data_IF_875185945826
#
_entry.id   IF_875185945826
#
_cell.length_a   1.000
_cell.length_b   1.000
_cell.length_c   1.000
_cell.angle_alpha   90.00
_cell.angle_beta   90.00
_cell.angle_gamma   90.00
#
_symmetry.space_group_name_H-M   'P 1'
#
loop_
_entity.id
_entity.type
_entity.pdbx_description
1 polymer ?
#
# COMPACT_ATOMS: atom_id res chain seq x y z
N UNK A 1 2.89 18.01 -17.15
CA UNK A 1 1.96 16.61 -16.79
C UNK A 1 2.20 16.10 -15.77
N UNK A 2 3.77 15.18 -15.46
CA UNK A 2 3.75 14.15 -14.39
C UNK A 2 3.62 14.88 -13.37
N UNK A 3 4.32 15.90 -12.95
CA UNK A 3 3.91 16.64 -11.45
C UNK A 3 2.86 16.93 -11.00
N UNK A 4 2.25 17.13 -12.39
CA UNK A 4 0.74 17.26 -11.86
C UNK A 4 -0.10 16.03 -11.33
N UNK A 5 0.05 14.74 -12.47
CA UNK A 5 -0.34 13.88 -11.61
C UNK A 5 0.48 13.09 -10.63
N UNK A 6 1.27 13.62 -10.87
CA UNK A 6 1.71 12.51 -9.10
C UNK A 6 1.29 13.24 -7.80
N UNK A 7 0.59 14.49 -8.05
CA UNK A 7 0.74 15.08 -6.90
C UNK A 7 -1.18 14.75 -7.07
N UNK A 8 -1.59 14.39 -8.03
CA UNK A 8 -3.02 13.92 -7.73
C UNK A 8 -3.45 12.23 -7.37
N UNK A 9 -1.95 12.44 -7.63
CA UNK A 9 -1.78 10.47 -7.16
C UNK A 9 -1.65 10.37 -5.46
N UNK A 10 -0.92 11.91 -5.30
CA UNK A 10 -0.73 11.30 -3.70
C UNK A 10 -1.88 11.59 -3.06
N UNK A 11 -2.73 12.50 -3.44
CA UNK A 11 -4.17 12.76 -2.97
C UNK A 11 -4.98 11.58 -3.03
N UNK A 12 -5.26 11.18 -4.03
CA UNK A 12 -6.14 10.29 -4.56
C UNK A 12 -5.85 8.91 -3.40
N UNK A 13 -4.53 8.90 -3.37
CA UNK A 13 -3.50 7.26 -2.81
C UNK A 13 -4.11 7.65 -1.37
N UNK A 14 -4.00 8.89 -0.40
CA UNK A 14 -4.22 8.78 0.70
C UNK A 14 -5.80 8.59 1.37
N UNK A 15 -6.82 8.68 0.19
CA UNK A 15 -7.97 8.20 0.09
C UNK A 15 -8.25 6.79 0.18
N UNK A 16 -7.53 6.36 -0.83
CA UNK A 16 -7.54 4.87 -1.07
C UNK A 16 -6.86 3.94 0.31
N UNK A 17 -5.89 4.80 1.11
CA UNK A 17 -5.14 4.38 2.15
C UNK A 17 -5.99 4.10 3.48
N UNK A 18 -6.74 4.86 3.12
CA UNK A 18 -8.05 5.33 4.63
C UNK A 18 -8.71 4.03 3.94
N UNK A 19 -9.59 3.74 3.21
CA UNK A 19 -10.54 3.24 2.89
C UNK A 19 -9.92 1.38 2.81
N UNK A 20 -8.66 1.03 2.23
CA UNK A 20 -8.07 0.16 3.04
C UNK A 20 -7.94 -0.53 4.32
N UNK A 21 -7.65 0.51 4.85
CA UNK A 21 -7.53 0.29 6.31
C UNK A 21 -8.75 0.13 7.34
N UNK A 22 -9.85 1.19 7.00
CA UNK A 22 -11.30 0.89 7.19
C UNK A 22 -12.37 -0.30 6.78
N UNK A 23 -11.42 -0.93 5.50
CA UNK A 23 -12.39 -2.11 5.18
C UNK A 23 -11.52 -3.22 5.69
N UNK A 24 -10.24 -3.32 5.80
CA UNK A 24 -9.51 -4.57 6.13
C UNK A 24 -8.95 -4.11 7.78
N UNK A 25 -9.23 -3.34 8.50
CA UNK A 25 -8.72 -3.32 9.70
C UNK A 25 -7.27 -3.07 10.03
N UNK A 26 -6.60 -3.17 8.98
CA UNK A 26 -5.36 -3.40 9.38
C UNK A 26 -4.59 -1.79 8.93
N UNK A 27 -2.79 -2.30 9.00
CA UNK A 27 -2.63 -1.14 8.48
C UNK A 27 -2.11 -1.17 6.96
N UNK A 28 -2.55 0.01 6.29
CA UNK A 28 -2.39 0.57 4.73
C UNK A 28 -1.27 1.30 4.67
N UNK A 29 -0.74 1.16 3.46
CA UNK A 29 0.15 2.56 3.03
C UNK A 29 0.62 2.34 1.75
N UNK A 30 0.31 3.53 1.35
CA UNK A 30 1.04 4.02 -0.17
C UNK A 30 2.31 4.24 -0.39
N UNK A 31 3.33 3.40 -1.40
CA UNK A 31 4.38 3.48 -1.47
C UNK A 31 4.11 4.40 -3.55
N UNK A 32 5.21 5.23 -3.38
CA UNK A 32 5.22 5.63 -4.94
C UNK A 32 7.13 5.02 -5.28
N UNK A 33 7.14 4.60 -6.37
CA UNK A 33 7.99 4.14 -7.20
C UNK A 33 8.86 5.80 -7.32
N UNK A 34 10.33 5.06 -7.42
CA UNK A 34 11.27 6.25 -7.28
C UNK A 34 12.73 5.53 -7.52
N UNK A 35 12.97 5.58 -9.18
CA UNK A 35 14.38 4.96 -9.45
C UNK A 35 14.20 3.07 -8.86
N UNK A 36 15.21 3.21 -8.17
CA UNK A 36 15.42 1.75 -8.02
C UNK A 36 14.51 1.52 -6.22
N UNK A 37 13.97 2.13 -5.80
CA UNK A 37 12.92 2.46 -4.57
C UNK A 37 11.66 2.87 -4.62
N UNK A 38 10.93 2.42 -3.45
CA UNK A 38 9.81 2.88 -3.02
C UNK A 38 9.71 3.80 -2.01
N UNK A 39 9.08 5.03 -1.97
CA UNK A 39 8.87 5.62 -0.60
C UNK A 39 7.79 5.66 -0.48
N UNK A 40 7.16 5.17 1.15
CA UNK A 40 6.38 5.61 1.78
C UNK A 40 6.02 6.54 1.88
N UNK A 41 4.85 6.94 1.34
CA UNK A 41 4.37 8.43 1.66
C UNK A 41 2.78 9.00 2.30
N UNK A 42 2.57 7.67 2.66
CA UNK A 42 1.40 7.74 3.36
C UNK A 42 0.94 6.54 3.90
N UNK A 43 0.66 6.57 5.67
CA UNK A 43 0.07 5.52 6.26
C UNK A 43 -0.95 5.56 6.84
N UNK A 44 -1.80 4.27 7.05
CA UNK A 44 -2.83 4.63 8.18
C UNK A 44 -3.03 3.33 9.17
N UNK A 45 -3.43 3.08 9.73
CA UNK A 45 -3.88 1.93 10.45
C UNK A 45 -5.50 1.73 10.77
N UNK A 46 -5.82 0.85 10.10
CA UNK A 46 -7.34 0.75 10.95
C UNK A 46 -7.46 0.38 12.10
N UNK A 47 -8.42 -0.74 12.79
CA UNK A 47 -9.02 -0.59 14.07
C UNK A 47 -8.69 -1.71 14.74
N UNK A 48 -7.92 -2.63 13.82
CA UNK A 48 -7.51 -4.00 14.57
C UNK A 48 -6.25 -3.83 15.89
N UNK A 49 -6.53 -4.63 17.17
CA UNK A 49 -6.18 -4.08 18.13
C UNK A 49 -4.22 -3.98 17.70
N UNK A 50 -3.98 -4.96 17.02
CA UNK A 50 -2.06 -5.36 17.44
C UNK A 50 -1.87 -4.34 15.88
N UNK A 51 -1.19 -3.45 16.05
CA UNK A 51 -0.71 -2.79 14.85
C UNK A 51 0.67 -3.55 13.99
N UNK A 52 0.94 -3.88 12.46
CA UNK A 52 1.97 -3.99 12.27
C UNK A 52 2.49 -3.22 11.45
N UNK A 53 3.75 -2.60 12.25
CA UNK A 53 4.07 -1.19 11.49
C UNK A 53 5.87 -1.04 11.17
N UNK A 54 5.39 -1.46 9.84
CA UNK A 54 6.99 -1.94 9.53
C UNK A 54 7.56 -1.36 8.28
N UNK A 55 6.88 -0.12 8.20
CA UNK A 55 7.16 0.97 7.68
C UNK A 55 6.90 2.39 7.96
N UNK A 56 7.84 3.49 8.28
CA UNK A 56 7.09 4.65 8.87
C UNK A 56 7.32 5.23 7.23
N UNK A 57 6.15 6.61 7.09
CA UNK A 57 6.18 7.53 6.22
C UNK A 57 7.14 8.02 5.88
N UNK A 58 8.01 8.21 4.82
CA UNK A 58 9.25 8.46 4.74
C UNK A 58 10.69 7.65 4.49
N UNK A 59 10.09 6.43 4.21
CA UNK A 59 11.02 5.56 4.13
C UNK A 59 11.45 5.09 3.21
N UNK A 60 12.43 4.80 2.57
CA UNK A 60 12.88 4.47 1.44
C UNK A 60 12.69 2.94 1.64
N UNK A 61 12.46 1.79 0.57
CA UNK A 61 12.79 0.16 0.55
C UNK A 61 12.66 0.09 -1.00
N UNK A 62 13.98 -0.64 -1.54
CA UNK A 62 14.33 -1.62 -2.66
C UNK A 62 13.02 -1.90 -3.21
N UNK A 63 13.24 -1.57 -4.75
CA UNK A 63 12.16 -2.49 -5.30
C UNK A 63 12.27 -4.36 -5.15
N UNK A 64 11.16 -4.49 -5.29
CA UNK A 64 11.31 -6.27 -5.01
C UNK A 64 11.50 -7.05 -3.46
N UNK A 65 11.89 -5.41 -2.46
CA UNK A 65 12.33 -6.03 -1.40
C UNK A 65 10.63 -5.88 -0.81
N UNK A 66 9.95 -6.67 0.33
CA UNK A 66 8.48 -6.51 0.63
C UNK A 66 7.41 -6.57 -0.07
N UNK A 67 6.16 -6.43 0.26
CA UNK A 67 5.17 -6.69 -0.05
C UNK A 67 5.04 -5.29 -1.25
N UNK A 68 4.71 -4.24 -0.58
CA UNK A 68 4.95 -3.08 -1.72
C UNK A 68 6.17 -2.57 -2.69
N UNK A 69 7.17 -3.25 -2.17
CA UNK A 69 7.99 -3.09 -3.43
C UNK A 69 8.27 -4.17 -4.66
N UNK A 70 8.08 -5.20 -4.26
CA UNK A 70 7.59 -6.93 -5.09
C UNK A 70 6.59 -6.34 -5.93
N UNK A 71 5.46 -5.75 -5.78
CA UNK A 71 4.40 -5.87 -6.34
C UNK A 71 4.73 -4.24 -7.42
N UNK A 72 5.34 -3.23 -7.11
CA UNK A 72 5.85 -1.91 -7.98
C UNK A 72 6.66 -2.32 -9.05
N UNK A 73 7.54 -3.32 -8.47
CA UNK A 73 8.39 -3.96 -9.69
C UNK A 73 7.37 -4.99 -10.64
N UNK A 74 6.70 -5.80 -10.02
CA UNK A 74 6.06 -6.67 -11.09
C UNK A 74 4.93 -5.99 -12.00
N UNK A 75 4.70 -5.06 -11.71
CA UNK A 75 3.72 -3.87 -11.95
C UNK A 75 4.36 -3.45 -13.70
N UNK A 76 6.04 -3.52 -13.61
CA UNK A 76 6.56 -2.94 -14.58
C UNK A 76 6.39 -3.84 -16.22
N UNK A 77 6.95 -2.77 -17.08
CA UNK A 77 6.94 -3.44 -18.48
C UNK A 77 7.91 -4.49 -18.76
N UNK A 78 7.47 -5.64 -19.42
CA UNK A 78 8.78 -6.82 -19.75
C UNK A 78 10.65 -6.07 -19.41
N UNK A 79 10.60 -5.08 -20.35
CA UNK A 79 11.39 -4.39 -20.70
C UNK A 79 12.36 -4.02 -19.34
N UNK A 80 11.58 -2.76 -19.07
CA UNK A 80 11.78 -2.07 -17.50
C UNK A 80 12.54 -3.08 -16.61
N UNK A 81 11.53 -3.89 -16.86
CA UNK A 81 11.40 -5.12 -15.08
C UNK A 81 12.30 -5.98 -15.35
N UNK A 82 13.14 -6.41 -16.44
CA UNK A 82 14.11 -6.72 -16.75
C UNK A 82 15.47 -6.30 -15.99
N UNK A 83 15.24 -5.05 -16.60
CA UNK A 83 16.77 -4.00 -16.21
C UNK A 83 16.76 -3.71 -15.06
N UNK A 84 15.90 -3.48 -14.57
CA UNK A 84 15.55 -2.90 -13.30
C UNK A 84 16.04 -4.16 -12.08
N UNK A 85 15.38 -5.09 -12.39
CA UNK A 85 16.17 -6.11 -11.87
C UNK A 85 17.34 -6.65 -11.55
N UNK A 86 18.03 -6.56 -13.04
CA UNK A 86 19.44 -6.47 -12.88
C UNK A 86 20.41 -5.48 -11.79
N UNK A 87 19.71 -4.27 -11.99
CA UNK A 87 20.28 -3.27 -11.32
C UNK A 87 20.06 -3.31 -10.24
N UNK A 88 19.28 -3.80 -9.52
CA UNK A 88 18.25 -4.60 -8.12
C UNK A 88 20.11 -5.77 -7.68
N UNK A 89 19.56 -6.54 -8.78
CA UNK A 89 20.87 -7.36 -7.77
C UNK A 89 22.81 -6.84 -7.77
N UNK A 90 22.74 -5.43 -8.54
CA UNK A 90 23.77 -4.92 -8.99
C UNK A 90 24.15 -4.21 -7.18
N UNK A 91 23.24 -3.35 -7.75
CA UNK A 91 22.83 -2.10 -6.46
C UNK A 91 22.27 -2.10 -4.73
N UNK A 92 21.63 -2.87 -5.10
CA UNK A 92 21.05 -3.37 -3.62
C UNK A 92 21.40 -5.07 -3.02
N UNK A 93 22.04 -4.52 -1.96
CA UNK A 93 22.43 -6.00 -1.34
C UNK A 93 21.97 -6.83 -0.70
N UNK A 94 20.55 -6.24 0.00
CA UNK A 94 19.40 -6.54 0.62
C UNK A 94 18.34 -7.77 -0.19
N UNK A 95 18.63 -7.05 -1.93
CA UNK A 95 17.87 -7.69 -2.75
C UNK A 95 18.20 -8.83 -3.10
N UNK A 96 20.34 -8.86 -3.14
CA UNK A 96 20.72 -9.86 -4.04
C UNK A 96 20.72 -10.96 -2.97
N UNK A 97 20.76 -10.65 -1.43
CA UNK A 97 20.76 -11.49 -0.71
C UNK A 97 19.73 -12.49 -0.66
N UNK A 98 18.46 -12.07 -1.03
CA UNK A 98 17.84 -12.88 -1.79
C UNK A 98 17.77 -13.94 -2.64
N UNK A 99 18.63 -13.38 -3.71
CA UNK A 99 18.67 -14.27 -5.00
C UNK A 99 18.07 -14.19 -6.31
N UNK A 100 18.59 -14.05 -7.04
CA UNK A 100 18.26 -13.97 -8.61
C UNK A 100 16.84 -14.38 -8.60
N UNK A 101 17.21 -15.84 -8.76
CA UNK A 101 15.60 -16.88 -8.92
C UNK A 101 14.61 -16.61 -7.99
N UNK A 102 14.62 -16.57 -7.03
CA UNK A 102 13.82 -16.09 -5.93
C UNK A 102 13.16 -14.91 -6.55
N UNK A 103 13.75 -13.51 -6.14
CA UNK A 103 13.32 -12.36 -7.20
C UNK A 103 11.99 -12.43 -8.44
N UNK A 104 12.77 -13.30 -9.42
CA UNK A 104 12.33 -13.57 -10.39
C UNK A 104 10.84 -14.57 -10.86
N UNK A 105 10.94 -15.97 -9.18
CA UNK A 105 10.03 -16.39 -9.34
C UNK A 105 8.61 -15.87 -8.53
N UNK A 106 9.21 -14.39 -7.31
CA UNK A 106 8.27 -13.95 -7.02
C UNK A 106 7.56 -12.82 -7.80
N UNK A 107 8.22 -12.70 -8.62
CA UNK A 107 7.96 -11.42 -9.61
C UNK A 107 6.66 -11.83 -10.71
N UNK A 108 7.04 -13.21 -10.91
CA UNK A 108 6.17 -13.84 -12.04
C UNK A 108 4.79 -14.10 -11.38
N UNK A 109 5.31 -14.85 -10.20
CA UNK A 109 3.94 -15.31 -9.14
C UNK A 109 3.13 -13.50 -8.88
N UNK A 110 3.66 -12.52 -8.42
CA UNK A 110 2.79 -11.78 -8.35
C UNK A 110 2.31 -10.96 -9.66
N UNK A 111 2.81 -10.77 -10.97
CA UNK A 111 2.67 -10.97 -12.17
C UNK A 111 0.96 -11.49 -12.47
N UNK A 112 1.38 -13.37 -12.20
CA UNK A 112 -0.13 -13.99 -12.24
C UNK A 112 -1.26 -13.69 -11.53
N UNK A 113 -1.23 -13.09 -10.39
CA UNK A 113 -2.13 -13.36 -9.80
C UNK A 113 -2.54 -11.84 -9.54
N UNK A 114 -1.65 -10.90 -9.97
CA UNK A 114 -1.99 -9.47 -9.82
C UNK A 114 -1.95 -8.70 -8.52
N UNK A 115 -1.24 -9.35 -7.23
CA UNK A 115 -0.65 -8.84 -5.94
C UNK A 115 0.31 -9.73 -5.32
N UNK A 116 0.83 -9.13 -4.63
CA UNK A 116 2.20 -9.57 -3.83
C UNK A 116 1.86 -9.90 -2.44
N UNK A 117 2.76 -11.28 -1.81
CA UNK A 117 2.39 -11.61 -0.71
C UNK A 117 4.07 -11.79 -0.23
N UNK A 118 4.22 -11.12 1.13
CA UNK A 118 5.44 -11.20 1.85
C UNK A 118 5.61 -11.45 3.25
N UNK A 119 5.64 -12.60 3.33
CA UNK A 119 5.70 -12.99 4.36
C UNK A 119 7.12 -13.21 5.57
N UNK A 120 8.13 -14.24 4.51
CA UNK A 120 9.26 -14.24 5.12
C UNK A 120 10.40 -13.62 4.54
N UNK A 121 10.12 -12.77 3.18
CA UNK A 121 10.87 -11.83 3.07
C UNK A 121 10.52 -10.41 3.31
N UNK A 122 9.56 -10.37 4.31
CA UNK A 122 8.70 -8.88 4.85
C UNK A 122 10.13 -8.60 6.27
N UNK A 123 9.91 -7.13 5.87
CA UNK A 123 10.61 -5.90 6.30
C UNK A 123 11.08 -6.53 8.28
N UNK A 124 9.46 -7.08 8.61
CA UNK A 124 9.81 -7.39 10.30
C UNK A 124 9.11 -8.85 10.20
N UNK A 125 10.11 -9.64 11.16
CA UNK A 125 9.49 -10.85 11.50
C UNK A 125 8.25 -10.90 12.19
N UNK A 126 7.09 -12.00 11.51
CA UNK A 126 6.05 -12.04 12.05
C UNK A 126 4.57 -11.53 11.49
N UNK A 127 5.43 -10.33 10.60
CA UNK A 127 4.35 -9.91 9.84
C UNK A 127 4.36 -10.05 8.23
N UNK A 128 2.84 -10.14 7.42
CA UNK A 128 2.63 -10.54 6.35
C UNK A 128 2.60 -9.43 5.79
N UNK A 129 3.10 -8.93 4.83
CA UNK A 129 2.76 -7.70 3.75
C UNK A 129 1.76 -8.22 2.73
N UNK A 130 0.67 -8.02 2.19
CA UNK A 130 0.25 -7.79 0.62
C UNK A 130 0.10 -6.55 -0.04
N UNK A 131 0.31 -6.64 -1.00
CA UNK A 131 0.25 -5.22 -2.26
C UNK A 131 -0.41 -5.79 -3.40
N UNK A 132 -0.89 -4.41 -3.90
CA UNK A 132 -1.23 -4.41 -5.75
C UNK A 132 -0.28 -3.59 -6.15
N UNK A 133 0.00 -3.28 -7.62
CA UNK A 133 1.01 -2.16 -8.15
C UNK A 133 -0.08 -1.20 -8.51
N UNK A 134 -0.07 -0.14 -8.43
CA UNK A 134 -0.79 0.70 -9.21
C UNK A 134 -0.06 1.68 -10.60
N UNK A 135 -0.69 0.94 -11.36
CA UNK A 135 -0.43 1.28 -13.18
C UNK A 135 -1.38 1.90 -13.22
N UNK A 136 -0.95 2.80 -14.48
CA UNK A 136 -1.34 3.65 -15.27
C UNK A 136 -1.83 3.60 -17.07
N UNK A 137 -2.70 4.46 -17.57
CA UNK A 137 -2.82 4.05 -18.88
C UNK A 137 -1.28 4.08 -19.73
N UNK A 138 -1.38 3.58 -20.78
CA UNK A 138 0.41 3.24 -21.61
C UNK A 138 1.69 2.07 -20.80
N UNK A 139 0.64 1.33 -19.49
CA UNK A 139 1.41 0.69 -19.20
C UNK A 139 2.62 1.18 -18.02
N UNK A 140 1.89 2.76 -17.00
CA UNK A 140 3.38 3.13 -16.13
C UNK A 140 3.10 2.69 -15.18
N UNK A 141 3.86 1.92 -14.10
CA UNK A 141 3.79 1.72 -12.65
C UNK A 141 4.11 3.20 -11.72
N UNK A 142 3.05 3.52 -11.08
CA UNK A 142 3.84 4.70 -10.14
C UNK A 142 3.85 4.04 -8.60
N UNK A 143 3.46 3.21 -8.23
CA UNK A 143 4.30 2.42 -7.43
C UNK A 143 3.11 1.40 -6.94
N UNK A 144 2.66 1.14 -5.41
CA UNK A 144 1.60 0.06 -5.28
C UNK A 144 1.02 0.57 -3.88
N UNK A 145 -0.24 0.04 -3.25
CA UNK A 145 -0.81 0.16 -2.31
C UNK A 145 -0.78 -1.31 -1.65
N UNK A 146 -0.53 -1.54 -0.81
CA UNK A 146 -0.15 -2.36 0.76
C UNK A 146 -0.80 -2.48 1.32
N UNK A 147 -1.46 -3.48 2.44
CA UNK A 147 -1.96 -3.98 3.54
C UNK A 147 -0.86 -4.80 4.33
N UNK A 148 -0.79 -4.10 5.72
CA UNK A 148 0.09 -5.30 6.64
C UNK A 148 -0.68 -5.64 7.66
N UNK A 149 -0.08 -6.76 8.44
CA UNK A 149 -0.83 -7.28 9.55
C UNK A 149 0.50 -8.44 9.93
N UNK A 150 -0.12 -8.87 11.47
CA UNK A 150 0.32 -10.30 11.90
C UNK A 150 0.21 -11.35 11.17
N UNK A 151 1.10 -12.03 11.22
CA UNK A 151 0.96 -13.53 10.57
C UNK A 151 -0.62 -14.12 10.72
N UNK A 152 -0.69 -14.21 12.20
CA UNK A 152 -2.00 -15.08 12.52
C UNK A 152 -2.99 -14.56 12.08
N UNK A 153 -3.14 -13.34 11.74
CA UNK A 153 -4.33 -12.49 11.29
C UNK A 153 -4.56 -12.65 9.66
N UNK A 154 -3.26 -13.22 8.87
CA UNK A 154 -3.50 -13.38 7.31
C UNK A 154 -2.99 -14.61 7.04
N UNK A 155 -4.59 -15.66 7.61
CA UNK A 155 -4.22 -17.05 6.61
C UNK A 155 -4.44 -16.56 4.94
N UNK A 156 -4.19 -17.68 4.44
CA UNK A 156 -4.14 -17.87 2.78
C UNK A 156 -5.92 -16.93 2.40
N UNK A 157 -6.78 -17.71 3.25
CA UNK A 157 -8.02 -17.34 2.36
C UNK A 157 -8.57 -15.80 2.96
N UNK A 158 -7.99 -15.08 3.74
CA UNK A 158 -7.96 -13.57 4.01
C UNK A 158 -7.13 -12.44 3.34
N UNK A 159 -6.11 -13.46 2.94
CA UNK A 159 -4.69 -12.38 1.86
C UNK A 159 -5.47 -12.22 0.59
N UNK A 160 -6.56 -13.62 -0.14
CA UNK A 160 -7.16 -13.56 -1.10
C UNK A 160 -8.35 -12.79 -1.02
N UNK A 161 -8.99 -12.44 0.15
CA UNK A 161 -10.02 -11.33 0.29
C UNK A 161 -9.68 -9.87 -0.03
N UNK A 162 -8.30 -9.54 1.02
CA UNK A 162 -7.57 -8.11 0.75
C UNK A 162 -7.06 -8.22 -0.46
N UNK A 163 -6.40 -8.97 -1.10
CA UNK A 163 -6.27 -9.02 -2.27
C UNK A 163 -6.69 -8.43 -3.60
N UNK A 164 -8.39 -8.44 -3.30
CA UNK A 164 -9.26 -8.47 -4.05
C UNK A 164 -9.51 -6.72 -3.73
N UNK A 165 -9.71 -6.52 -2.10
CA UNK A 165 -9.95 -5.30 -2.28
C UNK A 165 -8.57 -4.33 -2.62
N UNK A 166 -7.72 -4.55 -2.81
CA UNK A 166 -6.48 -3.94 -3.08
C UNK A 166 -6.54 -3.74 -4.12
N UNK A 167 -6.52 -5.03 -5.20
CA UNK A 167 -7.06 -4.36 -6.55
C UNK A 167 -8.15 -4.03 -7.09
N UNK A 168 -9.05 -3.52 -6.38
CA UNK A 168 -10.45 -2.45 -6.36
C UNK A 168 -9.66 -1.11 -6.11
N UNK A 169 -8.65 -1.11 -5.01
CA UNK A 169 -8.41 0.50 -4.69
C UNK A 169 -7.74 0.83 -5.82
N UNK A 170 -6.92 -0.50 -6.13
CA UNK A 170 -5.61 0.32 -6.98
C UNK A 170 -6.23 0.66 -8.80
N UNK A 171 -7.34 0.21 -9.02
CA UNK A 171 -8.07 0.17 -10.15
C UNK A 171 -8.69 1.50 -10.14
N UNK A 172 -9.37 1.94 -8.82
CA UNK A 172 -10.59 2.84 -9.16
C UNK A 172 -9.86 4.19 -7.80
N UNK A 173 -8.24 4.40 -7.63
CA UNK A 173 -7.59 5.03 -6.48
C UNK A 173 -8.11 6.91 -6.83
N UNK A 174 -8.75 7.10 -7.95
CA UNK A 174 -9.34 8.56 -8.33
C UNK A 174 -10.66 9.01 -7.58
N UNK A 175 -11.56 7.27 -7.53
CA UNK A 175 -12.61 7.35 -7.63
C UNK A 175 -13.35 6.87 -5.99
N UNK A 176 -12.54 6.39 -5.44
CA UNK A 176 -12.58 5.80 -4.31
C UNK A 176 -13.65 7.29 -3.04
N UNK A 177 -14.23 6.51 -2.70
CA UNK A 177 -15.24 7.58 -1.59
C UNK A 177 -13.93 8.17 -0.30
N UNK A 178 -14.14 9.57 -0.04
CA UNK A 178 -13.82 9.94 0.75
C UNK A 178 -14.45 9.50 2.34
N UNK A 179 -13.90 8.95 3.25
CA UNK A 179 -14.26 8.73 4.64
C UNK A 179 -14.12 10.03 5.18
N UNK A 180 -15.53 9.99 5.66
CA UNK A 180 -15.50 11.25 6.45
C UNK A 180 -14.40 12.00 7.52
N UNK A 181 -14.39 13.25 7.66
CA UNK A 181 -13.23 13.70 8.13
C UNK A 181 -12.84 13.76 9.72
N UNK A 182 -12.84 12.94 10.41
CA UNK A 182 -12.45 12.85 11.57
C UNK A 182 -12.62 13.89 13.00
N UNK A 183 -12.26 15.02 12.10
CA UNK A 183 -12.46 16.51 12.64
C UNK A 183 -13.80 16.77 12.44
N UNK A 184 -15.02 16.68 11.45
CA UNK A 184 -15.77 16.71 11.10
C UNK A 184 -16.92 16.02 12.03
N UNK A 185 -16.57 15.20 12.53
CA UNK A 185 -17.79 14.56 13.09
C UNK A 185 -17.46 14.57 15.08
N UNK A 186 -16.46 14.91 15.23
CA UNK A 186 -16.56 16.28 16.74
C UNK A 186 -17.14 17.52 16.42
N UNK A 187 -17.15 18.56 15.48
CA UNK A 187 -17.85 19.43 15.46
C UNK A 187 -19.18 19.32 15.64
N UNK A 188 -19.82 18.08 14.84
CA UNK A 188 -21.58 17.50 14.93
C UNK A 188 -21.90 16.84 16.44
N UNK A 189 -20.97 16.45 16.84
CA UNK A 189 -21.09 16.21 18.16
C UNK A 189 -21.07 17.44 19.52
N UNK A 190 -20.39 18.79 19.45
CA UNK A 190 -20.43 19.75 20.12
C UNK A 190 -21.14 20.54 20.03
N UNK A 191 -22.18 20.29 18.87
CA UNK A 191 -23.57 21.17 18.32
C UNK A 191 -24.63 20.76 19.08
N UNK A 192 -24.83 19.60 19.41
CA UNK A 192 -26.20 18.93 19.43
C UNK A 192 -26.36 19.12 21.58
N UNK A 193 -24.89 19.81 21.49
CA UNK A 193 -25.38 19.94 23.30
C UNK A 193 -25.51 21.61 23.93
N UNK A 194 -25.86 22.65 22.53
CA UNK A 194 -25.98 23.84 22.78
C UNK A 194 -27.36 23.94 22.70
N UNK A 195 -28.22 23.18 22.44
CA UNK A 195 -29.57 23.45 21.77
C UNK A 195 -30.71 23.33 23.02
N UNK A 196 -30.34 23.13 24.24
CA UNK A 196 -31.41 22.82 25.23
C UNK A 196 -31.08 23.38 26.51
N UNK A 197 -31.63 24.84 26.53
CA UNK A 197 -31.27 25.90 27.51
C UNK A 197 -31.61 27.08 27.22
N UNK A 198 -33.26 27.73 27.14
CA UNK A 198 -34.21 28.28 27.34
C UNK A 198 -35.47 28.56 27.19
N UNK A 199 -36.06 27.88 27.83
CA UNK A 199 -37.67 28.50 28.28
C UNK A 199 -37.81 28.48 29.85
N UNK A 200 -38.24 30.05 30.19
CA UNK A 200 -38.89 30.86 31.45
C UNK A 200 -37.70 31.40 31.88
N UNK A 201 -38.39 32.83 32.20
CA UNK A 201 -39.55 33.10 32.90
C UNK A 201 -39.22 34.59 32.11
#
# INVERSE_FOLDING_TARGET
VLATERTLLIQSGRTAVRYLAEKTGDTAYLFLRIGLDVLCVERCTGNYAIKALAVDVGDWRPLGLGAGGLAALAGLQEKERTHVMNMLLIHRPEVRELGADWLEEHVNQTRANAYSVAQYTGLVNGVTGIAAPITWAGGITFGALSVAAIDERLPAGRREEIAEILKYACANIHQLPQAPNPREGLNMRENKYSKTGNREI
#
